data_IF_296670784261
#
_entry.id   IF_296670784261
#
_cell.length_a   1.000
_cell.length_b   1.000
_cell.length_c   1.000
_cell.angle_alpha   90.00
_cell.angle_beta   90.00
_cell.angle_gamma   90.00
#
_symmetry.space_group_name_H-M   'P 1'
#
loop_
_entity.id
_entity.type
_entity.pdbx_description
1 polymer ?
#
# COMPACT_ATOMS: atom_id res chain seq x y z
N UNK A 1 -4.07 34.46 -8.95
CA UNK A 1 -5.02 33.65 -8.16
C UNK A 1 -5.54 32.14 -8.79
N UNK A 2 -5.79 31.77 -9.64
CA UNK A 2 -6.15 30.66 -10.34
C UNK A 2 -4.93 29.68 -9.76
N UNK A 3 -3.75 29.70 -9.96
CA UNK A 3 -2.94 28.75 -9.76
C UNK A 3 -3.03 28.91 -7.85
N UNK A 4 -2.92 29.49 -7.07
CA UNK A 4 -3.21 29.26 -5.69
C UNK A 4 -4.44 28.67 -5.58
N UNK A 5 -5.50 28.66 -5.64
CA UNK A 5 -6.47 27.98 -5.32
C UNK A 5 -6.51 26.67 -5.89
N UNK A 6 -6.03 26.82 -7.39
CA UNK A 6 -5.97 25.11 -7.47
C UNK A 6 -4.97 24.30 -6.76
N UNK A 7 -3.92 25.11 -6.31
CA UNK A 7 -2.96 23.86 -5.29
C UNK A 7 -3.47 23.98 -4.29
N UNK A 8 -3.78 24.70 -3.68
CA UNK A 8 -4.43 24.63 -1.97
C UNK A 8 -6.09 23.39 -2.73
N UNK A 9 -6.68 23.44 -3.56
CA UNK A 9 -7.87 22.50 -3.60
C UNK A 9 -6.64 21.40 -4.01
N UNK A 10 -6.06 20.97 -4.32
CA UNK A 10 -4.98 19.84 -4.40
C UNK A 10 -4.33 19.20 -3.29
N UNK A 11 -3.85 20.08 -2.60
CA UNK A 11 -3.34 19.94 -0.72
C UNK A 11 -4.75 19.50 -0.27
N UNK A 12 -5.88 19.73 -0.19
CA UNK A 12 -7.16 19.59 0.48
C UNK A 12 -7.42 17.67 -0.05
N UNK A 13 -7.23 17.74 -0.95
CA UNK A 13 -7.55 16.40 -1.97
C UNK A 13 -6.74 15.64 -1.94
N UNK A 14 -5.59 15.75 -1.29
CA UNK A 14 -4.09 14.94 -1.29
C UNK A 14 -4.82 14.09 -0.51
N UNK A 15 -4.91 12.31 -1.78
CA UNK A 15 -5.05 11.49 -0.86
C UNK A 15 -3.97 10.30 -1.80
N UNK A 16 -3.82 9.11 -1.79
CA UNK A 16 -3.16 8.11 -2.01
C UNK A 16 -4.34 7.60 -3.05
N UNK A 17 -3.90 7.49 -4.44
CA UNK A 17 -4.90 6.72 -5.20
C UNK A 17 -4.74 5.43 -5.22
N UNK A 18 -5.74 4.49 -5.03
CA UNK A 18 -5.78 2.98 -5.01
C UNK A 18 -4.72 2.18 -5.71
N UNK A 19 -4.40 2.22 -6.70
CA UNK A 19 -3.42 1.77 -7.96
C UNK A 19 -2.14 2.60 -7.85
N UNK A 20 -1.65 3.85 -6.80
CA UNK A 20 -0.23 4.19 -7.21
C UNK A 20 0.12 3.45 -6.74
N UNK A 21 1.67 3.77 -6.71
CA UNK A 21 2.86 3.27 -5.84
C UNK A 21 3.24 4.31 -4.61
N UNK A 22 3.60 4.04 -3.51
CA UNK A 22 4.24 4.76 -2.42
C UNK A 22 4.94 5.96 -2.96
N UNK A 23 6.37 5.62 -3.39
CA UNK A 23 6.79 6.73 -4.23
C UNK A 23 6.39 7.49 -5.43
N UNK A 24 5.17 7.38 -6.45
CA UNK A 24 4.69 8.45 -7.25
C UNK A 24 3.98 8.76 -5.98
N UNK A 25 3.35 8.45 -4.98
CA UNK A 25 2.01 9.23 -4.04
C UNK A 25 3.67 10.38 -3.26
N UNK A 26 4.80 10.01 -2.93
CA UNK A 26 5.73 10.75 -2.22
C UNK A 26 5.99 11.98 -3.22
N UNK A 27 6.66 11.92 -4.79
CA UNK A 27 6.46 12.42 -5.52
C UNK A 27 5.64 13.82 -5.61
N UNK A 28 4.40 13.19 -5.75
CA UNK A 28 3.17 14.45 -5.73
C UNK A 28 3.26 15.22 -4.26
N UNK A 29 3.53 14.44 -3.46
CA UNK A 29 3.79 15.41 -1.75
C UNK A 29 4.85 16.38 -1.88
N UNK A 30 5.97 15.70 -2.71
CA UNK A 30 6.96 17.06 -3.00
C UNK A 30 6.88 18.18 -4.11
N UNK A 31 5.96 17.83 -4.99
CA UNK A 31 4.93 19.00 -5.55
C UNK A 31 4.63 19.85 -5.39
N UNK A 32 3.85 19.56 -4.13
CA UNK A 32 2.98 20.27 -3.28
C UNK A 32 3.90 21.48 -2.19
N UNK A 33 5.02 20.43 -1.56
CA UNK A 33 5.79 21.39 -0.77
C UNK A 33 6.75 22.18 -1.34
N UNK A 34 7.20 21.79 -2.68
CA UNK A 34 7.91 22.77 -3.23
C UNK A 34 6.72 24.05 -3.66
N UNK A 35 5.71 23.91 -4.41
CA UNK A 35 4.49 25.01 -5.19
C UNK A 35 4.66 26.17 -4.28
N UNK A 36 3.47 25.09 -2.80
CA UNK A 36 2.67 26.11 -2.22
C UNK A 36 3.45 27.12 -1.49
N UNK A 37 4.90 27.11 -1.46
CA UNK A 37 5.80 28.43 -0.80
C UNK A 37 6.10 29.59 -1.80
N UNK A 38 5.87 28.91 -2.92
CA UNK A 38 5.73 30.49 -3.95
C UNK A 38 4.87 31.35 -4.02
N UNK A 39 3.86 30.55 -3.84
CA UNK A 39 2.28 30.94 -3.89
C UNK A 39 1.92 31.73 -1.90
N UNK A 40 2.67 31.91 -1.23
CA UNK A 40 2.81 32.76 0.10
C UNK A 40 2.26 31.63 1.22
N UNK A 41 2.19 30.48 0.64
CA UNK A 41 1.39 29.29 1.62
C UNK A 41 2.36 28.00 1.74
N UNK A 42 3.77 28.56 2.51
CA UNK A 42 5.17 27.24 3.10
C UNK A 42 3.98 26.34 4.05
N UNK A 43 4.42 24.75 3.85
CA UNK A 43 4.29 24.45 4.73
C UNK A 43 5.43 23.78 5.71
N UNK A 44 5.05 23.87 7.20
CA UNK A 44 6.18 23.78 8.02
C UNK A 44 6.24 21.81 8.23
N UNK A 45 7.06 21.82 8.65
CA UNK A 45 7.63 19.93 8.70
C UNK A 45 6.19 19.21 9.38
N UNK A 46 5.63 19.70 10.55
CA UNK A 46 4.56 19.09 10.80
C UNK A 46 3.55 19.24 10.44
N UNK A 47 3.33 20.01 9.63
CA UNK A 47 1.86 19.64 8.69
C UNK A 47 2.43 18.94 7.57
N UNK A 48 3.42 19.23 6.68
CA UNK A 48 4.37 18.26 5.84
C UNK A 48 3.64 16.88 6.11
N UNK A 49 3.91 15.83 7.55
CA UNK A 49 3.98 15.38 8.34
C UNK A 49 2.34 14.99 8.70
N UNK A 50 1.65 15.19 8.82
CA UNK A 50 0.03 15.57 9.16
C UNK A 50 -0.46 15.46 7.56
N UNK A 51 0.22 15.88 6.52
CA UNK A 51 -0.76 15.82 5.15
C UNK A 51 -0.17 14.00 4.91
N UNK A 52 0.94 13.73 4.66
CA UNK A 52 1.43 12.45 4.51
C UNK A 52 0.76 11.41 5.01
N UNK A 53 0.48 11.28 6.32
CA UNK A 53 -0.43 10.60 7.05
C UNK A 53 -1.82 10.24 7.19
N UNK A 54 -2.23 11.53 6.69
CA UNK A 54 -3.50 11.73 6.35
C UNK A 54 -4.49 11.23 5.14
N UNK A 55 -3.23 11.05 4.12
CA UNK A 55 -3.55 10.83 2.89
C UNK A 55 -3.39 9.63 2.76
N UNK A 56 -2.96 8.60 3.58
CA UNK A 56 -2.60 7.34 3.42
C UNK A 56 -3.69 6.68 3.58
N UNK A 57 -4.31 5.51 2.86
CA UNK A 57 -5.26 4.29 2.74
C UNK A 57 -5.19 2.88 4.11
N UNK A 58 -6.27 2.67 4.40
CA UNK A 58 -6.21 2.24 6.39
C UNK A 58 -5.06 1.03 5.73
N UNK A 59 -4.52 0.50 5.12
CA UNK A 59 -3.23 -0.61 5.32
C UNK A 59 -2.60 0.07 5.78
N UNK A 60 -1.94 1.67 5.59
CA UNK A 60 -0.69 2.04 6.42
C UNK A 60 -1.44 2.46 7.68
N UNK A 61 -2.23 1.86 8.32
CA UNK A 61 -2.81 2.80 9.64
C UNK A 61 -1.80 2.14 11.01
N UNK A 62 -1.56 0.75 11.14
CA UNK A 62 -0.41 0.71 11.97
C UNK A 62 0.62 1.42 11.84
N UNK A 63 1.65 1.29 10.72
CA UNK A 63 2.94 2.28 10.92
C UNK A 63 2.66 3.89 10.79
N UNK A 64 1.57 4.33 10.24
CA UNK A 64 1.24 6.17 10.82
C UNK A 64 0.95 6.14 12.42
N UNK A 65 0.47 5.20 13.19
CA UNK A 65 0.32 5.57 14.35
C UNK A 65 2.10 4.89 15.31
N UNK A 66 2.35 4.05 14.43
CA UNK A 66 4.01 4.17 15.26
C UNK A 66 4.87 5.40 15.17
N UNK A 67 4.76 5.89 13.79
CA UNK A 67 5.45 7.11 13.32
C UNK A 67 4.53 8.40 14.35
N UNK A 68 3.34 8.45 14.54
CA UNK A 68 2.62 9.14 15.35
C UNK A 68 2.80 9.18 16.75
N UNK A 69 3.46 8.50 17.16
CA UNK A 69 4.28 8.02 18.95
C UNK A 69 5.48 8.20 18.89
N UNK A 70 6.21 8.59 17.96
CA UNK A 70 7.74 8.61 18.09
C UNK A 70 8.23 9.62 18.47
N UNK A 71 8.85 10.22 18.42
CA UNK A 71 9.53 11.52 18.68
C UNK A 71 10.83 11.55 18.29
N UNK A 72 10.54 13.10 17.42
CA UNK A 72 11.87 13.65 16.60
C UNK A 72 12.05 12.99 15.36
N UNK A 73 10.84 12.79 15.08
CA UNK A 73 10.94 12.46 13.52
C UNK A 73 10.95 12.84 12.29
N UNK A 74 11.46 13.11 11.87
CA UNK A 74 12.06 13.41 10.16
C UNK A 74 10.79 13.12 9.27
N UNK A 75 10.74 14.18 8.17
CA UNK A 75 9.98 13.60 7.45
C UNK A 75 10.64 12.43 5.96
N UNK A 76 11.89 12.61 6.21
CA UNK A 76 13.20 11.73 5.03
C UNK A 76 12.52 10.44 5.79
N UNK A 77 12.67 10.19 7.18
CA UNK A 77 12.73 8.85 8.15
C UNK A 77 11.44 8.47 7.79
N UNK A 78 10.45 8.79 7.69
CA UNK A 78 9.22 8.65 7.63
C UNK A 78 8.67 8.05 6.09
N UNK A 79 9.68 8.94 5.22
CA UNK A 79 9.19 8.42 3.49
C UNK A 79 10.02 6.82 3.36
N UNK A 80 11.31 7.02 3.62
CA UNK A 80 12.10 5.67 3.78
C UNK A 80 11.08 4.71 4.62
N UNK A 81 10.62 4.80 5.83
CA UNK A 81 9.72 3.87 6.80
C UNK A 81 8.51 3.50 6.01
N UNK A 82 7.89 4.44 5.31
CA UNK A 82 6.53 4.23 4.42
C UNK A 82 6.83 3.21 3.06
N UNK A 83 8.37 3.36 2.36
CA UNK A 83 8.43 3.11 2.12
C UNK A 83 8.84 1.35 2.16
N UNK A 84 9.48 1.19 2.84
CA UNK A 84 9.95 -0.58 3.25
C UNK A 84 8.63 -0.79 3.73
N UNK A 85 7.66 -0.26 4.38
CA UNK A 85 5.96 -1.00 4.69
C UNK A 85 5.47 -1.36 3.36
N UNK A 86 5.33 -0.70 1.95
CA UNK A 86 4.49 -0.82 0.94
C UNK A 86 5.75 -1.96 0.02
N UNK A 87 6.68 -2.14 0.24
CA UNK A 87 7.46 -3.24 -0.20
C UNK A 87 6.98 -5.06 0.72
N UNK A 88 6.98 -4.05 1.92
CA UNK A 88 6.40 -5.72 2.83
C UNK A 88 5.22 -5.63 2.29
N UNK A 89 4.27 -4.95 2.33
CA UNK A 89 2.63 -5.40 1.73
C UNK A 89 2.45 -5.92 0.28
N UNK A 90 3.73 -5.79 -0.45
CA UNK A 90 3.08 -6.21 -1.74
C UNK A 90 4.28 -7.48 -2.03
N UNK A 91 5.39 -7.99 -1.07
CA UNK A 91 5.76 -9.74 -0.81
C UNK A 91 4.81 -10.32 -0.03
N UNK A 92 3.69 -10.46 0.87
CA UNK A 92 3.27 -10.68 1.38
C UNK A 92 1.89 -10.82 0.71
N UNK A 93 1.45 -9.96 -0.29
CA UNK A 93 -0.01 -10.53 -1.09
C UNK A 93 0.81 -11.56 -2.41
N UNK A 94 2.11 -11.14 -2.66
CA UNK A 94 2.46 -11.95 -3.88
C UNK A 94 2.90 -13.61 -3.23
N UNK A 95 2.75 -13.84 -1.97
CA UNK A 95 3.01 -15.16 -1.41
C UNK A 95 1.40 -15.32 -0.87
N UNK A 96 0.69 -14.63 -0.37
CA UNK A 96 -1.03 -15.65 -0.17
C UNK A 96 -1.71 -15.54 -1.34
N UNK A 97 -1.39 -14.89 -2.38
CA UNK A 97 -1.82 -15.37 -3.85
C UNK A 97 -1.11 -16.96 -4.27
N UNK A 98 0.09 -17.03 -4.28
CA UNK A 98 1.17 -17.93 -4.75
C UNK A 98 0.42 -19.39 -3.76
N UNK A 99 0.59 -19.20 -2.25
CA UNK A 99 -0.26 -19.96 -1.72
C UNK A 99 -1.67 -20.94 -2.17
N UNK A 100 -2.87 -19.99 -2.00
CA UNK A 100 -4.52 -20.47 -2.62
C UNK A 100 -3.83 -21.16 -4.34
N UNK A 101 -3.35 -20.59 -5.44
CA UNK A 101 -3.49 -21.64 -6.48
C UNK A 101 -2.79 -22.97 -6.04
N UNK A 102 -1.94 -23.47 -4.91
CA UNK A 102 -1.78 -24.48 -4.87
C UNK A 102 -2.60 -25.11 -3.99
N UNK A 103 -3.32 -24.64 -3.29
CA UNK A 103 -4.31 -25.57 -2.33
C UNK A 103 -5.55 -26.11 -3.30
N UNK A 104 -5.80 -25.29 -4.21
CA UNK A 104 -6.80 -25.69 -5.11
C UNK A 104 -7.00 -26.78 -5.91
N UNK A 105 -5.81 -27.20 -6.10
CA UNK A 105 -4.71 -28.05 -7.45
C UNK A 105 -5.51 -29.81 -6.55
N UNK A 106 -5.36 -29.70 -5.31
CA UNK A 106 -5.73 -31.13 -4.47
C UNK A 106 -6.94 -31.53 -4.69
N UNK A 107 -7.87 -31.36 -5.86
CA UNK A 107 -9.17 -31.92 -5.88
C UNK A 107 -9.28 -33.26 -6.67
N UNK A 108 -7.76 -34.26 -5.66
CA UNK A 108 -8.51 -35.42 -7.10
C UNK A 108 -9.19 -36.91 -7.22
N UNK A 109 -9.48 -36.83 -8.12
CA UNK A 109 -10.22 -37.33 -8.38
C UNK A 109 -10.50 -39.25 -7.92
N UNK A 110 -11.25 -39.77 -6.89
CA UNK A 110 -11.61 -40.79 -6.80
C UNK A 110 -12.10 -41.69 -7.81
N UNK A 111 -11.52 -42.36 -8.53
CA UNK A 111 -11.05 -43.76 -9.53
C UNK A 111 -11.47 -45.02 -8.56
N UNK A 112 -12.54 -44.92 -8.70
CA UNK A 112 -13.31 -46.42 -8.19
C UNK A 112 -12.17 -47.37 -8.90
N UNK A 113 -11.54 -48.24 -8.33
CA UNK A 113 -11.09 -49.41 -8.60
C UNK A 113 -12.06 -50.29 -8.46
N UNK A 114 -12.36 -51.33 -9.42
CA UNK A 114 -13.26 -52.10 -9.86
C UNK A 114 -12.61 -53.13 -10.01
N UNK A 115 -12.68 -54.29 -9.10
CA UNK A 115 -11.70 -55.45 -8.97
C UNK A 115 -12.91 -56.50 -9.82
N UNK A 116 -12.55 -56.48 -11.09
CA UNK A 116 -13.40 -57.92 -11.89
C UNK A 116 -12.57 -59.16 -11.43
N UNK A 117 -13.55 -59.55 -11.00
CA UNK A 117 -13.69 -61.22 -10.71
C UNK A 117 -13.06 -62.12 -11.98
N UNK A 118 -12.83 -63.12 -11.65
CA UNK A 118 -12.63 -64.23 -12.72
C UNK A 118 -12.68 -65.64 -12.35
N UNK A 119 -13.69 -66.51 -12.25
CA UNK A 119 -13.78 -67.41 -11.74
C UNK A 119 -13.41 -68.36 -13.19
N UNK A 120 -12.67 -69.50 -13.71
CA UNK A 120 -13.10 -70.80 -13.96
C UNK A 120 -12.41 -72.08 -13.41
N UNK A 121 -13.00 -72.77 -12.44
CA UNK A 121 -13.70 -73.80 -13.42
C UNK A 121 -13.14 -74.76 -13.73
N UNK A 122 -13.05 -76.14 -12.85
CA UNK A 122 -12.53 -77.61 -13.13
C UNK A 122 -11.30 -78.40 -13.08
#
# INVERSE_FOLDING_TARGET
>A
MHNRVMMTRRLYEFKMEERATMAKHLDKLDELIVGLPFLGEPLDDARQLVILLSSLPSEFKLISSIIENSKDVTLIEVEKKLLKEYERLEKKETSDRALKVTSDSGKGKNGKFVKRGRNNDR
#
